data_IF_573216528301
#
_entry.id   IF_573216528301
#
_cell.length_a   1.000
_cell.length_b   1.000
_cell.length_c   1.000
_cell.angle_alpha   90.00
_cell.angle_beta   90.00
_cell.angle_gamma   90.00
#
_symmetry.space_group_name_H-M   'P 1'
#
loop_
_entity.id
_entity.type
_entity.pdbx_description
1 polymer ?
#
# COMPACT_ATOMS: atom_id res chain seq x y z
N UNK A 1 -10.11 9.85 29.27
CA UNK A 1 -11.22 8.72 28.55
C UNK A 1 -10.64 8.86 27.31
N UNK A 2 -10.03 7.72 26.65
CA UNK A 2 -9.93 7.30 25.26
C UNK A 2 -11.07 6.94 24.49
N UNK A 3 -11.87 7.99 23.43
CA UNK A 3 -13.45 7.78 23.02
C UNK A 3 -12.66 6.49 22.03
N UNK A 4 -12.56 5.12 22.37
CA UNK A 4 -12.73 4.26 21.00
C UNK A 4 -13.49 4.69 19.95
N UNK A 5 -13.20 4.69 19.31
CA UNK A 5 -13.93 5.00 17.87
C UNK A 5 -14.40 3.53 17.20
N UNK A 6 -15.78 3.62 17.29
CA UNK A 6 -15.82 2.24 16.70
C UNK A 6 -15.71 2.21 15.41
N UNK A 7 -14.82 1.48 14.63
CA UNK A 7 -15.11 1.40 12.96
C UNK A 7 -15.96 0.79 12.55
N UNK A 8 -16.75 1.28 11.89
CA UNK A 8 -17.98 0.79 11.25
C UNK A 8 -18.09 0.54 9.93
N UNK A 9 -18.92 -0.50 9.29
CA UNK A 9 -19.21 -0.56 7.85
C UNK A 9 -20.26 -0.46 7.69
N UNK A 10 -20.30 0.16 6.14
CA UNK A 10 -21.96 0.76 5.39
C UNK A 10 -21.72 -0.05 4.18
N UNK A 11 -23.36 -0.47 4.30
CA UNK A 11 -23.73 -1.41 3.12
C UNK A 11 -24.08 -0.36 2.24
N UNK A 12 -23.22 -0.75 0.87
CA UNK A 12 -23.59 -0.43 -0.38
C UNK A 12 -24.61 -0.96 -0.94
N UNK A 13 -24.69 -0.64 -2.56
CA UNK A 13 -25.03 -1.54 -2.94
C UNK A 13 -24.62 -3.33 -3.73
N UNK A 14 -25.41 -3.81 -3.94
CA UNK A 14 -25.07 -5.39 -4.20
C UNK A 14 -23.96 -6.09 -3.01
N UNK A 15 -24.39 -5.42 -1.79
CA UNK A 15 -23.49 -5.95 -0.63
C UNK A 15 -22.57 -6.10 -0.53
N UNK A 16 -22.24 -4.56 -0.99
CA UNK A 16 -20.82 -4.53 -0.89
C UNK A 16 -20.26 -3.37 0.36
N UNK A 17 -19.39 -3.70 1.15
CA UNK A 17 -18.97 -3.13 2.57
C UNK A 17 -18.12 -1.97 2.24
N UNK A 18 -18.88 -1.02 2.62
CA UNK A 18 -17.71 0.01 2.65
C UNK A 18 -17.42 0.34 4.25
N UNK A 19 -16.03 1.33 4.82
CA UNK A 19 -14.79 1.34 5.63
C UNK A 19 -16.10 2.80 6.41
N UNK A 20 -16.14 2.49 7.23
CA UNK A 20 -16.56 4.37 7.92
C UNK A 20 -15.78 4.21 9.31
N UNK A 21 -16.32 5.61 9.91
CA UNK A 21 -15.76 5.64 11.59
C UNK A 21 -14.22 5.01 11.64
N UNK A 22 -13.30 5.11 10.91
CA UNK A 22 -11.99 5.14 11.09
C UNK A 22 -11.16 6.24 11.38
N UNK A 23 -10.35 6.26 11.97
CA UNK A 23 -9.16 7.36 12.66
C UNK A 23 -8.82 8.20 11.42
N UNK A 24 -9.68 8.44 9.82
CA UNK A 24 -8.71 8.81 9.28
C UNK A 24 -9.85 9.76 8.35
N UNK A 25 -11.18 9.44 8.82
CA UNK A 25 -12.66 9.43 8.30
C UNK A 25 -12.35 9.86 6.64
N UNK A 26 -12.65 8.25 6.32
CA UNK A 26 -12.25 7.67 4.83
C UNK A 26 -13.55 8.43 4.20
N UNK A 27 -14.78 8.17 4.50
CA UNK A 27 -15.99 8.64 3.68
C UNK A 27 -15.90 10.32 3.51
N UNK A 28 -15.69 10.76 4.66
CA UNK A 28 -15.36 12.52 4.33
C UNK A 28 -14.51 12.92 3.11
N UNK A 29 -13.21 12.17 3.16
CA UNK A 29 -12.26 12.22 2.03
C UNK A 29 -12.61 11.68 1.02
N UNK A 30 -13.68 10.72 1.09
CA UNK A 30 -14.34 9.94 -0.36
C UNK A 30 -15.41 11.12 -1.16
N UNK A 31 -16.28 11.88 -0.13
CA UNK A 31 -17.27 13.04 -0.13
C UNK A 31 -16.64 14.48 -0.66
N UNK A 32 -15.20 13.97 -0.41
CA UNK A 32 -14.29 15.40 -1.04
C UNK A 32 -14.48 16.62 0.16
N UNK A 33 -15.36 16.42 1.49
CA UNK A 33 -15.89 17.38 2.65
C UNK A 33 -14.26 17.38 3.47
N UNK A 34 -13.32 16.16 3.19
CA UNK A 34 -12.14 16.66 4.22
C UNK A 34 -10.62 16.37 3.27
N UNK A 35 -10.21 17.65 3.04
CA UNK A 35 -9.70 18.15 2.09
C UNK A 35 -8.20 18.87 2.85
N UNK A 36 -7.04 18.79 1.86
CA UNK A 36 -5.99 19.29 2.58
C UNK A 36 -6.10 21.17 2.54
N UNK A 37 -5.38 21.49 3.59
CA UNK A 37 -5.49 22.78 3.61
C UNK A 37 -4.15 23.33 2.59
N UNK A 38 -4.00 24.52 2.47
CA UNK A 38 -2.98 24.90 1.66
C UNK A 38 -1.15 24.66 2.25
N UNK A 39 -1.70 24.69 3.86
CA UNK A 39 -0.09 24.50 4.62
C UNK A 39 0.43 22.80 4.35
N UNK A 40 -0.82 21.76 4.72
CA UNK A 40 -0.76 20.37 4.33
C UNK A 40 -0.38 20.23 3.57
N UNK A 41 -0.88 20.77 2.37
CA UNK A 41 -0.88 20.62 0.65
C UNK A 41 0.87 20.40 0.02
N UNK A 42 1.24 22.09 0.84
CA UNK A 42 2.73 22.78 0.70
C UNK A 42 3.50 21.56 1.26
N UNK A 43 3.42 21.45 2.76
CA UNK A 43 4.74 19.99 3.64
C UNK A 43 4.25 19.32 2.42
N UNK A 44 2.99 18.15 2.05
CA UNK A 44 3.04 17.05 0.92
C UNK A 44 4.01 16.91 0.28
N UNK A 45 3.59 18.59 -1.19
CA UNK A 45 4.53 18.35 -2.20
C UNK A 45 6.18 19.11 -2.21
N UNK A 46 6.43 19.35 -0.65
CA UNK A 46 7.91 19.41 -0.12
C UNK A 46 8.57 18.11 0.29
N UNK A 47 8.03 17.17 1.05
CA UNK A 47 8.32 15.71 1.08
C UNK A 47 8.10 14.89 -0.12
N UNK A 48 7.45 14.38 -0.84
CA UNK A 48 7.69 13.94 -1.96
C UNK A 48 8.93 14.80 -2.92
N UNK A 49 8.88 15.77 -3.39
CA UNK A 49 10.02 16.52 -3.89
C UNK A 49 11.58 16.13 -3.67
N UNK A 50 11.85 16.27 -1.67
CA UNK A 50 12.77 16.04 -1.13
C UNK A 50 13.19 14.90 -0.92
N UNK A 51 12.35 13.42 -1.53
CA UNK A 51 12.44 12.13 -1.44
C UNK A 51 13.24 11.88 -2.68
N UNK A 52 12.05 12.65 -3.86
CA UNK A 52 12.55 12.09 -5.47
C UNK A 52 14.38 12.84 -5.50
N UNK A 53 14.61 14.26 -5.18
CA UNK A 53 16.00 14.77 -5.06
C UNK A 53 17.17 13.73 -4.36
N UNK A 54 16.72 13.29 -3.34
CA UNK A 54 17.70 12.75 -2.17
C UNK A 54 17.93 11.50 -3.05
N UNK A 55 17.20 10.58 -3.22
CA UNK A 55 17.47 9.35 -3.88
C UNK A 55 18.15 9.61 -5.07
N UNK A 56 17.57 10.41 -6.17
CA UNK A 56 18.34 10.66 -7.59
C UNK A 56 19.39 11.10 -7.30
N UNK A 57 19.98 11.61 -6.19
CA UNK A 57 21.30 11.68 -5.71
C UNK A 57 22.10 10.57 -4.91
N UNK A 58 21.49 10.14 -4.62
CA UNK A 58 22.27 9.00 -3.76
C UNK A 58 22.10 7.42 -5.08
N UNK A 59 21.96 8.23 -6.13
CA UNK A 59 21.71 6.84 -7.59
C UNK A 59 20.68 5.78 -7.04
N UNK A 60 19.77 6.13 -6.44
CA UNK A 60 18.80 5.00 -5.60
C UNK A 60 17.08 5.38 -6.56
N UNK A 61 17.04 4.17 -7.57
CA UNK A 61 15.74 4.15 -7.80
C UNK A 61 13.98 4.64 -6.80
N UNK A 62 13.73 5.30 -6.82
CA UNK A 62 12.65 5.74 -5.49
C UNK A 62 11.13 5.98 -6.02
N UNK A 63 10.36 4.68 -5.53
CA UNK A 63 8.96 5.10 -6.22
C UNK A 63 8.22 5.11 -4.71
N UNK A 64 6.75 6.10 -4.72
CA UNK A 64 5.88 6.07 -3.99
C UNK A 64 4.54 5.64 -4.44
N UNK A 65 3.92 4.75 -3.92
CA UNK A 65 2.76 4.02 -4.39
C UNK A 65 1.69 4.21 -3.72
N UNK A 66 0.44 4.76 -3.95
CA UNK A 66 -0.87 4.94 -3.23
C UNK A 66 -1.57 4.05 -3.13
N UNK A 67 -1.61 3.08 -2.96
CA UNK A 67 -3.10 2.17 -3.20
C UNK A 67 -4.38 3.28 -2.85
N UNK A 68 -5.16 2.91 -4.07
CA UNK A 68 -6.86 3.54 -3.76
C UNK A 68 -7.74 2.73 -2.39
N UNK A 69 -8.56 3.36 -2.23
CA UNK A 69 -9.30 2.85 -0.96
C UNK A 69 -10.35 2.38 -2.07
N UNK A 70 -11.24 0.96 -1.53
CA UNK A 70 -12.23 0.00 -2.00
C UNK A 70 -13.26 1.64 -2.52
N UNK A 71 -13.52 2.67 -1.80
CA UNK A 71 -14.32 3.43 -2.14
C UNK A 71 -14.71 4.25 -3.35
N UNK A 72 -13.18 4.31 -3.49
CA UNK A 72 -12.86 5.27 -4.64
C UNK A 72 -12.54 3.86 -6.12
N UNK A 73 -12.89 2.70 -6.42
CA UNK A 73 -12.65 1.68 -6.61
C UNK A 73 -13.83 1.63 -7.43
N UNK A 74 -14.64 1.25 -5.90
CA UNK A 74 -16.10 0.94 -6.38
C UNK A 74 -17.08 2.07 -6.19
N UNK A 75 -16.53 3.56 -6.20
CA UNK A 75 -17.89 4.63 -5.76
C UNK A 75 -19.28 4.67 -6.78
N UNK A 76 -19.40 4.05 -8.12
CA UNK A 76 -20.58 3.46 -8.19
C UNK A 76 -21.13 2.57 -7.64
N UNK A 77 -20.91 1.95 -6.07
CA UNK A 77 -21.28 0.72 -5.62
C UNK A 77 -21.76 1.45 -4.58
N UNK A 78 -21.49 2.58 -3.61
CA UNK A 78 -21.83 3.20 -2.88
C UNK A 78 -23.01 3.49 -2.47
N UNK A 79 -23.77 3.93 -0.80
CA UNK A 79 -25.04 3.90 -0.94
C UNK A 79 -25.37 5.51 -1.50
N UNK A 80 -26.71 5.54 -1.85
CA UNK A 80 -27.01 7.03 -2.45
C UNK A 80 -26.75 8.01 -1.73
N UNK A 81 -26.50 7.80 -0.38
CA UNK A 81 -26.31 9.41 0.50
C UNK A 81 -24.90 9.78 0.55
N UNK A 82 -24.25 8.82 -0.23
CA UNK A 82 -22.58 9.04 0.01
C UNK A 82 -22.54 9.33 -1.38
N UNK A 83 -22.22 10.84 -1.76
CA UNK A 83 -21.74 11.29 -3.10
C UNK A 83 -20.00 11.08 -3.19
N UNK A 84 -19.64 10.35 -4.52
CA UNK A 84 -18.28 10.23 -4.56
C UNK A 84 -17.67 11.55 -4.92
N UNK A 85 -16.16 12.16 -4.30
CA UNK A 85 -16.09 13.19 -5.44
C UNK A 85 -14.83 13.08 -6.13
N UNK A 86 -14.18 13.44 -7.51
CA UNK A 86 -13.05 13.51 -7.95
C UNK A 86 -12.30 14.04 -7.24
N UNK A 87 -12.78 15.67 -6.37
CA UNK A 87 -11.52 16.54 -5.57
C UNK A 87 -11.50 15.41 -4.15
N UNK A 88 -10.43 15.10 -3.70
CA UNK A 88 -9.97 14.22 -2.44
C UNK A 88 -8.43 14.88 -1.95
N UNK A 89 -8.12 14.41 -1.15
CA UNK A 89 -6.50 14.74 -0.52
C UNK A 89 -5.64 14.14 -1.59
N UNK A 90 -5.77 12.45 -1.91
CA UNK A 90 -4.56 12.22 -2.88
C UNK A 90 -4.72 13.02 -4.29
N UNK A 91 -5.84 13.77 -4.46
CA UNK A 91 -6.10 14.11 -6.00
C UNK A 91 -5.70 15.60 -6.17
N UNK A 92 -5.12 16.34 -5.22
CA UNK A 92 -4.90 17.68 -4.60
C UNK A 92 -2.99 17.31 -4.87
N UNK A 93 -2.61 16.17 -4.15
CA UNK A 93 -1.13 16.20 -4.73
C UNK A 93 -0.96 15.98 -5.42
N UNK A 94 -1.68 15.04 -6.47
CA UNK A 94 -1.36 14.67 -7.84
C UNK A 94 -1.38 15.84 -9.01
N UNK A 95 -2.08 17.00 -8.56
CA UNK A 95 -2.51 18.26 -9.80
C UNK A 95 -0.95 18.92 -9.04
N UNK A 96 -0.83 18.94 -8.02
CA UNK A 96 0.27 19.86 -8.02
C UNK A 96 1.67 19.15 -8.35
N UNK A 97 1.93 17.96 -8.44
CA UNK A 97 3.15 16.98 -8.64
C UNK A 97 3.28 16.15 -10.59
N UNK A 98 2.21 16.70 -11.15
CA UNK A 98 2.09 15.98 -12.41
C UNK A 98 3.58 16.03 -13.45
N UNK A 99 4.80 16.91 -13.10
CA UNK A 99 5.98 16.88 -13.25
C UNK A 99 6.65 15.95 -12.84
N UNK A 100 6.17 15.30 -11.70
CA UNK A 100 7.12 13.85 -10.75
C UNK A 100 5.91 12.69 -10.93
N UNK A 101 5.27 12.77 -11.78
CA UNK A 101 4.35 11.16 -12.06
C UNK A 101 4.97 9.72 -12.16
N UNK A 102 5.83 10.19 -12.46
CA UNK A 102 7.30 8.81 -12.89
C UNK A 102 7.60 8.32 -11.37
N UNK A 103 7.39 9.33 -10.35
CA UNK A 103 7.63 8.75 -8.57
C UNK A 103 6.74 8.51 -7.90
N UNK A 104 5.57 9.07 -8.10
CA UNK A 104 3.71 8.57 -7.45
C UNK A 104 3.03 8.48 -8.68
N UNK A 105 2.36 7.19 -7.61
CA UNK A 105 1.77 6.43 -8.89
C UNK A 105 0.67 6.80 -8.14
N UNK A 106 -0.91 6.50 -8.63
CA UNK A 106 -2.02 6.83 -8.16
C UNK A 106 -3.40 6.36 -9.54
N UNK A 107 -4.08 5.04 -9.06
CA UNK A 107 -5.04 4.92 -9.93
C UNK A 107 -6.48 4.65 -9.63
N UNK A 108 -7.44 5.04 -9.30
CA UNK A 108 -8.98 4.05 -9.14
C UNK A 108 -9.57 3.83 -10.34
N UNK A 109 -8.90 4.34 -11.87
CA UNK A 109 -10.18 4.01 -12.73
C UNK A 109 -9.68 2.23 -12.59
N UNK A 110 -10.85 1.86 -12.78
CA UNK A 110 -11.35 0.36 -13.06
C UNK A 110 -10.66 -0.20 -14.28
N UNK A 111 -10.97 0.83 -15.65
CA UNK A 111 -10.56 0.13 -16.95
C UNK A 111 -9.15 0.32 -17.08
N UNK A 112 -8.42 1.04 -16.79
CA UNK A 112 -7.03 0.89 -16.82
C UNK A 112 -6.48 -0.76 -16.51
N UNK A 113 -7.59 -1.34 -15.69
CA UNK A 113 -6.91 -2.64 -15.19
C UNK A 113 -7.56 -3.85 -16.03
N UNK A 114 -7.60 -3.75 -17.24
CA UNK A 114 -8.26 -5.08 -18.00
C UNK A 114 -7.42 -6.34 -17.36
N UNK A 115 -6.67 -6.60 -17.43
CA UNK A 115 -6.16 -7.66 -17.01
C UNK A 115 -6.32 -8.82 -15.17
N UNK A 116 -7.20 -7.63 -14.63
CA UNK A 116 -7.68 -7.67 -13.49
C UNK A 116 -8.90 -9.00 -13.87
N UNK A 117 -9.03 -9.81 -13.30
CA UNK A 117 -10.59 -11.17 -13.54
C UNK A 117 -11.33 -10.37 -12.57
N UNK A 118 -12.84 -9.82 -13.87
CA UNK A 118 -13.93 -9.25 -13.09
C UNK A 118 -14.56 -10.34 -11.57
N UNK A 119 -14.22 -11.71 -12.01
CA UNK A 119 -14.62 -13.11 -11.32
C UNK A 119 -14.45 -12.41 -9.55
N UNK A 120 -12.83 -12.65 -9.45
CA UNK A 120 -12.21 -11.93 -8.02
C UNK A 120 -12.54 -10.66 -7.79
N UNK A 121 -12.20 -10.10 -9.00
CA UNK A 121 -12.61 -8.07 -8.65
C UNK A 121 -11.79 -7.98 -8.36
N UNK A 122 -11.18 -6.53 -7.60
CA UNK A 122 -10.88 -5.47 -7.18
C UNK A 122 -10.45 -5.39 -5.76
N UNK A 123 -11.55 -5.58 -5.10
CA UNK A 123 -11.53 -6.22 -3.41
C UNK A 123 -12.60 -6.60 -3.34
N UNK A 124 -12.97 -7.84 -2.07
CA UNK A 124 -13.50 -8.32 -1.52
C UNK A 124 -15.21 -7.91 -1.03
N UNK A 125 -16.24 -8.44 -1.12
CA UNK A 125 -17.45 -7.19 -0.44
C UNK A 125 -17.46 -6.68 0.75
N UNK A 126 -16.71 -7.70 1.80
CA UNK A 126 -16.65 -7.70 3.18
C UNK A 126 -15.27 -6.86 3.87
N UNK A 127 -14.22 -6.76 2.82
CA UNK A 127 -13.05 -6.10 3.25
C UNK A 127 -12.51 -5.40 2.61
N UNK A 128 -11.67 -4.35 3.29
CA UNK A 128 -10.91 -3.07 3.43
C UNK A 128 -9.75 -2.88 2.36
N UNK A 129 -8.73 -4.15 2.19
CA UNK A 129 -7.47 -4.76 1.46
C UNK A 129 -8.46 -5.00 0.08
N UNK A 130 -7.78 -4.58 -1.04
CA UNK A 130 -7.59 -5.21 -2.65
C UNK A 130 -7.28 -6.73 -2.19
N UNK A 131 -7.63 -7.16 -3.55
CA UNK A 131 -7.21 -8.97 -4.04
C UNK A 131 -5.97 -8.66 -4.45
N UNK A 132 -5.04 -9.81 -4.18
CA UNK A 132 -3.69 -10.23 -4.31
C UNK A 132 -3.38 -9.91 -5.70
N UNK A 133 -4.42 -10.49 -7.10
CA UNK A 133 -4.20 -10.04 -7.95
C UNK A 133 -4.31 -8.30 -8.87
N UNK A 134 -5.23 -7.68 -7.86
CA UNK A 134 -5.28 -6.22 -8.27
C UNK A 134 -3.97 -5.82 -7.90
N UNK A 135 -4.13 -5.89 -6.72
CA UNK A 135 -2.64 -5.68 -6.06
C UNK A 135 -0.84 -5.86 -6.56
N UNK A 136 -1.17 -7.20 -7.18
CA UNK A 136 -0.11 -7.53 -7.83
C UNK A 136 -0.08 -6.20 -9.52
N UNK A 137 -0.89 -6.29 -10.32
CA UNK A 137 -0.83 -5.77 -11.28
C UNK A 137 -0.64 -4.12 -11.01
N UNK A 138 -0.99 -3.61 -9.80
CA UNK A 138 -1.18 -1.98 -9.29
C UNK A 138 0.37 -1.91 -9.19
N UNK A 139 1.17 -2.81 -8.35
CA UNK A 139 2.61 -2.46 -8.18
C UNK A 139 3.50 -2.80 -9.41
N UNK A 140 3.03 -3.75 -10.36
CA UNK A 140 3.87 -4.05 -11.04
C UNK A 140 3.47 -2.52 -12.35
N UNK A 141 2.32 -1.99 -12.19
CA UNK A 141 2.48 -0.84 -13.24
C UNK A 141 3.06 0.15 -12.53
N UNK A 142 2.87 0.53 -11.39
CA UNK A 142 3.52 1.48 -10.67
C UNK A 142 5.21 1.58 -10.30
N UNK A 143 5.74 0.46 -10.82
CA UNK A 143 7.45 -0.33 -11.27
C UNK A 143 7.90 -0.29 -12.31
N UNK A 144 6.68 0.32 -13.36
CA UNK A 144 7.07 0.54 -14.97
C UNK A 144 8.28 1.28 -15.28
N UNK A 145 9.01 1.38 -16.07
CA UNK A 145 10.43 2.15 -16.07
C UNK A 145 11.26 2.10 -15.26
N UNK A 146 10.95 1.55 -14.09
CA UNK A 146 12.38 1.22 -13.29
C UNK A 146 13.48 0.67 -14.28
N UNK A 147 14.56 0.71 -13.46
CA UNK A 147 15.82 0.16 -14.58
C UNK A 147 15.50 -1.52 -14.32
N UNK A 148 15.45 -2.32 -13.33
CA UNK A 148 15.11 -3.78 -13.27
C UNK A 148 14.06 -4.03 -13.29
N UNK A 149 12.57 -3.35 -14.39
CA UNK A 149 11.24 -4.09 -13.87
C UNK A 149 10.59 -5.27 -13.47
N UNK A 150 10.67 -5.34 -12.22
CA UNK A 150 10.22 -6.14 -10.85
C UNK A 150 8.97 -6.63 -11.22
N UNK A 151 8.77 -8.32 -11.01
CA UNK A 151 7.54 -8.48 -11.37
C UNK A 151 7.21 -9.01 -12.45
N UNK A 152 7.86 -9.06 -13.87
CA UNK A 152 8.10 -9.57 -15.06
C UNK A 152 7.65 -11.20 -15.35
N UNK A 153 7.73 -11.76 -14.17
CA UNK A 153 7.31 -13.53 -14.36
C UNK A 153 6.18 -13.53 -14.11
N UNK A 154 5.16 -13.50 -14.37
CA UNK A 154 3.66 -13.61 -14.53
C UNK A 154 3.67 -15.23 -14.39
N UNK A 155 4.77 -15.81 -14.63
CA UNK A 155 4.48 -17.86 -15.05
C UNK A 155 4.32 -18.49 -13.82
N UNK A 156 5.48 -17.43 -12.37
CA UNK A 156 5.60 -17.64 -11.11
C UNK A 156 3.90 -18.32 -10.32
N UNK A 157 3.31 -17.89 -10.58
CA UNK A 157 1.84 -17.81 -10.00
C UNK A 157 1.26 -19.22 -9.77
N UNK A 158 0.81 -19.11 -8.35
CA UNK A 158 -0.08 -20.14 -8.02
C UNK A 158 -1.42 -19.12 -7.40
N UNK A 159 -2.33 -19.62 -7.79
CA UNK A 159 -3.40 -18.89 -7.16
C UNK A 159 -4.04 -20.16 -6.29
N UNK A 160 -4.82 -19.79 -5.01
CA UNK A 160 -5.72 -20.29 -3.93
C UNK A 160 -6.58 -19.93 -3.60
N UNK A 161 -7.89 -20.83 -3.24
CA UNK A 161 -8.79 -19.93 -2.92
C UNK A 161 -8.76 -20.39 -1.29
N UNK A 162 -9.24 -19.18 -0.63
CA UNK A 162 -8.92 -18.96 0.69
C UNK A 162 -10.46 -18.40 1.15
N UNK A 163 -11.13 -18.64 2.59
CA UNK A 163 -11.95 -18.49 2.71
C UNK A 163 -11.59 -17.65 4.26
N UNK A 164 -12.17 -16.03 4.13
CA UNK A 164 -11.52 -15.47 4.96
C UNK A 164 -12.74 -14.80 5.37
N UNK A 165 -12.42 -14.51 6.97
CA UNK A 165 -13.18 -13.51 7.99
C UNK A 165 -12.83 -12.24 7.64
N UNK A 166 -13.45 -11.28 7.44
CA UNK A 166 -12.73 -9.87 6.86
C UNK A 166 -13.29 -8.66 7.91
N UNK A 167 -12.72 -7.91 7.83
CA UNK A 167 -12.29 -6.89 8.55
C UNK A 167 -13.96 -6.31 8.91
N UNK A 168 -14.50 -5.83 7.98
CA UNK A 168 -15.36 -4.75 7.74
C UNK A 168 -17.16 -6.14 8.17
N UNK A 169 -16.63 -7.44 7.48
CA UNK A 169 -18.00 -8.28 7.87
C UNK A 169 -18.35 -8.72 9.22
N UNK A 170 -16.56 -8.74 9.65
CA UNK A 170 -16.74 -8.97 11.19
C UNK A 170 -17.62 -8.06 12.08
N UNK A 171 -17.69 -6.97 11.66
CA UNK A 171 -18.74 -5.65 12.36
C UNK A 171 -20.49 -5.75 12.16
N UNK A 172 -20.58 -6.57 11.14
CA UNK A 172 -22.43 -6.53 10.84
C UNK A 172 -23.01 -7.10 11.51
N UNK A 173 -22.76 -8.42 11.15
CA UNK A 173 -22.92 -9.35 12.16
C UNK A 173 -21.95 -11.14 11.36
N UNK A 174 -22.78 -12.15 11.85
CA UNK A 174 -21.82 -13.78 11.91
C UNK A 174 -20.84 -13.62 10.72
N UNK A 175 -19.39 -14.17 10.63
CA UNK A 175 -18.91 -14.78 9.46
C UNK A 175 -19.69 -14.67 8.18
N UNK A 176 -18.90 -13.24 7.77
CA UNK A 176 -19.11 -13.49 6.60
C UNK A 176 -17.64 -13.68 5.93
N UNK A 177 -17.91 -15.07 5.15
CA UNK A 177 -16.41 -14.94 4.24
C UNK A 177 -16.92 -15.24 2.86
N UNK A 178 -15.90 -15.23 2.00
CA UNK A 178 -16.04 -14.75 0.76
C UNK A 178 -14.23 -15.40 0.23
N UNK A 179 -14.47 -16.61 -0.95
CA UNK A 179 -13.50 -16.74 -1.51
C UNK A 179 -12.68 -15.61 -2.12
N UNK A 180 -11.31 -15.87 -1.27
CA UNK A 180 -10.86 -14.70 -2.19
C UNK A 180 -9.53 -15.58 -2.70
N UNK A 181 -8.94 -14.99 -4.40
CA UNK A 181 -7.91 -15.54 -4.75
C UNK A 181 -6.62 -15.29 -3.95
N UNK A 182 -5.73 -15.54 -3.39
CA UNK A 182 -4.49 -15.76 -3.02
C UNK A 182 -3.19 -15.88 -4.42
N UNK A 183 -2.56 -15.39 -4.54
CA UNK A 183 -1.54 -14.98 -5.50
C UNK A 183 -0.37 -15.71 -4.33
N UNK A 184 0.73 -16.31 -5.04
CA UNK A 184 1.77 -16.91 -4.24
C UNK A 184 3.01 -17.48 -5.46
N UNK A 185 4.26 -17.35 -5.07
CA UNK A 185 5.07 -17.45 -5.98
C UNK A 185 5.39 -19.40 -6.18
N UNK A 186 5.37 -20.31 -7.54
CA UNK A 186 4.67 -21.57 -7.67
C UNK A 186 5.62 -22.13 -7.15
N UNK A 187 7.24 -21.95 -7.48
CA UNK A 187 8.61 -22.10 -6.76
C UNK A 187 9.26 -21.06 -6.13
N UNK A 188 8.91 -21.31 -4.88
CA UNK A 188 9.66 -20.15 -4.74
C UNK A 188 10.99 -20.28 -4.17
N UNK A 189 11.71 -19.14 -5.03
CA UNK A 189 13.67 -18.80 -4.64
C UNK A 189 13.37 -18.19 -3.14
N UNK A 190 12.63 -16.98 -2.91
CA UNK A 190 13.05 -16.34 -1.77
C UNK A 190 12.78 -16.74 -0.37
N UNK A 191 13.12 -16.54 0.61
CA UNK A 191 12.53 -16.95 2.07
C UNK A 191 12.57 -15.55 2.99
N UNK A 192 11.37 -15.82 3.81
CA UNK A 192 12.14 -15.08 5.08
C UNK A 192 13.26 -15.47 6.08
N UNK A 193 14.12 -14.55 6.03
CA UNK A 193 15.02 -14.79 7.05
C UNK A 193 15.04 -14.25 8.48
N UNK A 194 14.45 -13.00 8.72
CA UNK A 194 14.51 -12.32 9.65
C UNK A 194 13.05 -12.01 9.88
N UNK A 195 12.13 -11.26 10.94
CA UNK A 195 11.08 -11.00 10.96
C UNK A 195 10.86 -10.25 13.09
N UNK A 196 11.05 -9.64 13.12
CA UNK A 196 10.87 -8.89 14.39
C UNK A 196 9.35 -8.99 15.13
N UNK A 197 9.14 -9.41 16.37
CA UNK A 197 7.85 -9.55 16.96
C UNK A 197 7.14 -8.76 16.90
N UNK A 198 7.42 -7.08 16.56
CA UNK A 198 6.18 -6.50 16.00
C UNK A 198 5.15 -6.63 14.50
N UNK A 199 3.98 -6.76 15.21
CA UNK A 199 2.67 -7.13 13.86
C UNK A 199 2.60 -6.01 13.01
N UNK A 200 2.55 -5.02 13.25
CA UNK A 200 1.70 -3.36 13.29
C UNK A 200 3.09 -2.44 12.46
N UNK A 201 3.23 -1.19 13.11
CA UNK A 201 3.85 -0.51 13.38
C UNK A 201 4.93 -0.90 13.69
N UNK A 202 6.32 -0.80 13.13
CA UNK A 202 7.81 -0.87 13.47
C UNK A 202 8.09 -2.31 13.46
N UNK A 203 6.88 -3.22 12.65
CA UNK A 203 7.32 -4.84 12.26
C UNK A 203 8.37 -4.37 11.06
N UNK A 204 9.01 -5.38 11.23
CA UNK A 204 10.71 -5.28 10.35
C UNK A 204 10.62 -6.92 9.68
N UNK A 205 10.61 -7.31 8.45
CA UNK A 205 10.57 -8.48 7.72
C UNK A 205 12.54 -8.38 6.79
N UNK A 206 13.42 -9.41 6.84
CA UNK A 206 13.80 -9.64 6.01
C UNK A 206 13.37 -10.40 5.11
N UNK A 207 13.68 -10.59 3.63
CA UNK A 207 13.93 -11.61 2.37
C UNK A 207 14.90 -11.67 1.82
N UNK A 208 15.43 -12.79 1.48
CA UNK A 208 16.51 -12.94 0.70
C UNK A 208 16.37 -13.96 -0.22
N UNK A 209 16.60 -14.22 -1.33
CA UNK A 209 16.38 -15.08 -2.35
C UNK A 209 17.63 -15.88 -2.95
N UNK A 210 17.81 -17.07 -3.53
CA UNK A 210 18.86 -17.75 -3.54
C UNK A 210 19.99 -16.91 -4.65
N UNK A 211 18.95 -16.30 -5.89
CA UNK A 211 19.83 -15.74 -6.35
C UNK A 211 20.00 -14.29 -6.47
N UNK A 212 21.32 -14.24 -5.86
CA UNK A 212 22.21 -13.42 -5.41
C UNK A 212 22.73 -11.94 -6.22
N UNK A 213 22.57 -12.13 -7.88
CA UNK A 213 22.56 -11.01 -9.03
C UNK A 213 21.58 -10.22 -8.99
N UNK A 214 20.41 -10.06 -8.43
CA UNK A 214 19.23 -10.05 -8.66
C UNK A 214 19.33 -8.55 -7.87
N UNK A 215 18.27 -7.25 -8.37
CA UNK A 215 18.58 -6.16 -7.68
C UNK A 215 18.18 -6.44 -5.56
N UNK A 216 18.56 -5.31 -4.83
CA UNK A 216 18.16 -5.23 -4.00
C UNK A 216 16.95 -4.02 -3.59
N UNK A 217 16.11 -4.32 -2.26
CA UNK A 217 14.84 -2.87 -2.16
C UNK A 217 14.90 -2.80 -0.54
N UNK A 218 14.49 -1.74 -0.21
CA UNK A 218 13.39 -1.28 1.27
C UNK A 218 12.41 -0.84 0.91
N UNK A 219 11.54 -1.27 1.39
CA UNK A 219 10.13 -1.43 1.48
C UNK A 219 9.24 -1.09 2.35
N UNK A 220 9.31 0.88 2.63
CA UNK A 220 8.17 1.42 3.42
C UNK A 220 6.44 1.12 3.20
N UNK A 221 6.08 0.28 4.25
CA UNK A 221 4.74 0.21 3.66
C UNK A 221 3.55 -0.06 4.89
N UNK A 222 2.33 -0.81 4.50
CA UNK A 222 1.32 -0.39 5.35
C UNK A 222 0.50 -2.11 5.18
N UNK A 223 -0.68 -1.78 5.46
CA UNK A 223 -1.38 -3.72 5.30
C UNK A 223 -1.27 -4.01 4.26
N UNK A 224 -1.91 -3.14 3.04
CA UNK A 224 -1.81 -3.40 1.56
C UNK A 224 -0.28 -3.52 1.10
N UNK A 225 0.34 -4.03 1.56
CA UNK A 225 1.61 -4.91 0.87
C UNK A 225 1.64 -6.21 1.19
N UNK A 226 1.10 -6.36 2.30
CA UNK A 226 1.75 -7.37 3.35
C UNK A 226 1.17 -8.53 2.49
N UNK A 227 0.06 -9.25 1.74
CA UNK A 227 -0.17 -10.00 1.11
C UNK A 227 1.08 -10.29 -0.80
N UNK A 228 1.88 -9.24 -0.64
CA UNK A 228 2.43 -9.47 -1.62
C UNK A 228 4.14 -9.58 -1.46
N UNK A 229 4.40 -9.39 -0.24
CA UNK A 229 6.03 -9.99 0.45
C UNK A 229 6.34 -10.37 -0.29
N UNK A 230 6.05 -11.98 -0.25
CA UNK A 230 6.63 -12.89 -0.56
C UNK A 230 6.78 -13.17 -2.10
N UNK A 231 5.72 -12.33 -2.97
CA UNK A 231 6.18 -12.32 -4.26
C UNK A 231 6.73 -11.49 -5.10
N UNK A 232 6.72 -10.11 -4.40
CA UNK A 232 7.66 -9.49 -4.55
C UNK A 232 9.06 -9.18 -4.71
N UNK A 233 9.26 -10.31 -2.93
CA UNK A 233 10.54 -10.60 -3.08
C UNK A 233 11.36 -11.64 -4.24
N UNK A 234 10.56 -12.17 -5.09
CA UNK A 234 10.76 -13.06 -6.25
C UNK A 234 11.59 -12.17 -6.80
N UNK A 235 11.46 -10.71 -6.77
CA UNK A 235 12.30 -10.10 -7.96
C UNK A 235 13.66 -9.53 -7.52
N UNK A 236 14.17 -9.67 -6.44
CA UNK A 236 15.25 -9.08 -5.76
C UNK A 236 16.12 -10.32 -4.94
N UNK A 237 17.24 -9.80 -4.49
CA UNK A 237 18.01 -10.50 -4.09
C UNK A 237 17.77 -10.42 -2.41
N UNK A 238 17.27 -9.60 -2.02
CA UNK A 238 17.39 -8.85 -0.92
C UNK A 238 16.27 -8.29 -1.08
N UNK A 239 15.23 -8.34 0.18
CA UNK A 239 14.14 -7.06 0.20
C UNK A 239 13.85 -6.97 2.08
N UNK A 240 13.95 -5.78 2.39
CA UNK A 240 14.02 -5.08 3.88
C UNK A 240 12.49 -5.01 3.88
N UNK A 241 11.51 -5.19 4.58
CA UNK A 241 9.83 -4.59 4.75
C UNK A 241 9.60 -3.93 5.80
N UNK A 242 9.36 -2.82 5.92
CA UNK A 242 9.43 -1.78 7.10
C UNK A 242 7.99 -1.31 7.51
N UNK A 243 7.36 -2.13 8.42
CA UNK A 243 5.47 -0.96 8.53
C UNK A 243 5.89 -0.03 9.21
N UNK A 244 6.00 1.37 8.60
CA UNK A 244 5.95 2.70 8.81
C UNK A 244 5.55 3.44 7.75
N UNK A 245 5.35 4.56 7.79
CA UNK A 245 4.84 5.91 6.75
C UNK A 245 5.93 6.71 6.20
N UNK A 246 7.06 6.56 7.71
CA UNK A 246 7.89 7.86 6.84
C UNK A 246 9.26 7.09 6.20
N UNK A 247 10.23 7.50 5.88
CA UNK A 247 11.63 6.77 5.07
C UNK A 247 12.50 6.67 6.25
N UNK A 248 13.06 5.93 6.66
CA UNK A 248 14.10 5.83 7.65
C UNK A 248 15.59 5.13 7.00
N UNK A 249 16.20 6.76 6.53
CA UNK A 249 17.45 6.94 6.13
C UNK A 249 18.32 5.78 6.37
N UNK A 250 18.58 5.53 8.12
CA UNK A 250 19.62 4.85 8.52
C UNK A 250 19.53 2.99 8.08
N UNK A 251 18.09 2.63 7.64
CA UNK A 251 18.40 1.30 7.15
C UNK A 251 18.76 1.64 5.25
N UNK A 252 18.42 2.72 5.07
CA UNK A 252 19.12 3.06 3.36
C UNK A 252 20.71 2.86 3.22
N UNK A 253 20.87 3.54 4.43
CA UNK A 253 22.30 3.99 5.08
C UNK A 253 23.45 2.39 4.96
N UNK A 254 22.32 1.42 5.44
CA UNK A 254 22.94 -0.26 5.72
C UNK A 254 22.85 -1.07 4.82
N UNK A 255 21.69 -0.72 4.19
CA UNK A 255 20.81 -1.89 3.11
C UNK A 255 21.77 -1.47 1.75
N UNK A 256 21.58 -0.22 1.70
CA UNK A 256 22.23 0.71 0.25
C UNK A 256 21.80 -0.43 -1.17
N UNK A 257 19.76 0.05 -1.52
CA UNK A 257 19.47 -1.01 -1.74
C UNK A 257 19.31 -0.07 -3.11
N UNK A 258 18.80 -1.11 -4.55
CA UNK A 258 19.01 -0.45 -5.62
C UNK A 258 17.44 0.19 -5.66
N UNK A 259 16.34 -0.11 -5.07
CA UNK A 259 15.34 0.22 -4.63
C UNK A 259 13.93 0.41 -3.61
N UNK A 260 14.30 1.69 -3.48
CA UNK A 260 13.24 2.43 -2.57
C UNK A 260 11.44 2.62 -2.58
N UNK A 261 10.94 1.88 -1.98
CA UNK A 261 9.20 1.79 -2.50
C UNK A 261 9.09 2.61 -1.20
N UNK A 262 7.92 3.25 -1.46
CA UNK A 262 6.95 3.70 0.02
C UNK A 262 5.47 3.44 -0.55
N UNK A 263 4.81 2.70 -0.44
CA UNK A 263 3.39 2.44 -0.09
C UNK A 263 2.30 2.32 1.09
N UNK A 264 2.00 3.54 0.72
CA UNK A 264 0.52 4.16 2.34
C UNK A 264 -0.37 4.45 0.74
N UNK A 265 -1.91 3.89 1.91
CA UNK A 265 -2.92 3.87 0.82
C UNK A 265 -3.96 5.08 1.51
N UNK A 266 -4.26 5.34 0.54
CA UNK A 266 -4.83 7.05 0.22
C UNK A 266 -5.57 7.63 1.22
N UNK A 267 -6.39 6.70 2.42
CA UNK A 267 -6.64 7.03 3.15
C UNK A 267 -5.85 7.90 4.57
N UNK A 268 -4.48 7.38 4.27
CA UNK A 268 -3.68 7.15 5.62
C UNK A 268 -2.36 8.93 4.98
N UNK A 269 -3.34 9.25 3.53
CA UNK A 269 -2.28 10.54 3.59
C UNK A 269 -2.69 11.38 4.32
N UNK A 270 -4.13 11.44 4.85
CA UNK A 270 -4.09 12.61 5.81
C UNK A 270 -2.79 13.36 7.07
N UNK A 271 -2.28 11.73 7.38
CA UNK A 271 -0.90 12.35 8.13
C UNK A 271 0.16 12.08 7.51
N UNK A 272 0.73 13.21 7.00
CA UNK A 272 2.18 13.67 6.55
C UNK A 272 3.19 12.64 7.82
N UNK A 273 3.72 12.26 7.07
CA UNK A 273 5.06 11.76 7.95
C UNK A 273 6.09 12.27 7.87
N UNK A 274 7.35 11.69 9.39
CA UNK A 274 8.50 12.56 9.35
C UNK A 274 9.47 11.46 9.57
N UNK A 275 10.18 11.80 8.57
CA UNK A 275 10.99 11.05 7.67
C UNK A 275 12.40 11.43 9.13
N UNK A 276 13.03 12.64 9.74
CA UNK A 276 13.78 12.97 10.42
C UNK A 276 13.76 12.38 12.26
N UNK A 277 12.61 12.56 12.74
CA UNK A 277 12.51 12.93 14.27
C UNK A 277 11.57 11.41 14.34
N UNK A 278 11.28 10.43 13.33
CA UNK A 278 10.37 9.38 13.77
C UNK A 278 11.71 8.15 14.24
N UNK A 279 11.21 7.39 14.49
CA UNK A 279 11.79 5.91 15.80
C UNK A 279 12.53 5.37 14.14
N UNK A 280 13.85 5.03 14.37
CA UNK A 280 14.48 4.49 13.07
C UNK A 280 14.69 2.96 13.12
N UNK A 281 14.64 2.16 12.67
CA UNK A 281 14.61 0.70 12.33
C UNK A 281 15.70 0.68 13.66
N UNK A 282 17.01 0.72 13.45
CA UNK A 282 17.91 0.83 14.91
C UNK A 282 17.46 0.59 16.35
N UNK A 283 16.76 2.36 15.94
CA UNK A 283 15.90 2.34 16.94
C UNK A 283 14.99 1.75 17.64
N UNK A 284 14.27 0.41 16.83
CA UNK A 284 13.27 -0.29 16.77
C UNK A 284 14.08 -1.74 17.41
N UNK A 285 14.90 -1.70 17.27
CA UNK A 285 15.31 -3.21 17.20
C UNK A 285 16.26 -2.96 18.72
N UNK A 286 16.92 -1.98 18.99
CA UNK A 286 17.16 -1.52 19.95
C UNK A 286 16.49 -1.48 21.47
N UNK A 287 15.35 -1.31 21.23
CA UNK A 287 13.92 -0.88 21.77
C UNK A 287 13.40 -2.81 22.53
N UNK A 288 14.07 -3.54 22.01
CA UNK A 288 13.76 -5.25 21.88
C UNK A 288 14.72 -6.31 23.00
N UNK A 289 16.19 -5.42 23.24
CA UNK A 289 16.92 -5.50 24.32
C UNK A 289 16.97 -4.97 25.33
#
# INVERSE_FOLDING_TARGET
MKNSISIRAITGRNDFLFLDGDNNNVIKQTEGKLLFDRRQLIMWISLIKSRILLFREMGIDYRFIVPPNKESIYYDLLPDNIKFSSLRPITQILSEVKHYSKYIYYNSNRDDFPQVDPSHGFYPKGETHWNDGFAYEYIKRALLGTVFNPLAQTQLMQYSKQELRFDLGSKISQSYTEPILGIRPKEPKSRLVKKNELQNMGSIEIWENSNRSLPTAVVFRDSFFTNLTSLFAESFSRVVYLWHPWVDYEVIEDERPDLVLNCTVERFMMRLPCDFTSQSYRDIEKSKT
#
